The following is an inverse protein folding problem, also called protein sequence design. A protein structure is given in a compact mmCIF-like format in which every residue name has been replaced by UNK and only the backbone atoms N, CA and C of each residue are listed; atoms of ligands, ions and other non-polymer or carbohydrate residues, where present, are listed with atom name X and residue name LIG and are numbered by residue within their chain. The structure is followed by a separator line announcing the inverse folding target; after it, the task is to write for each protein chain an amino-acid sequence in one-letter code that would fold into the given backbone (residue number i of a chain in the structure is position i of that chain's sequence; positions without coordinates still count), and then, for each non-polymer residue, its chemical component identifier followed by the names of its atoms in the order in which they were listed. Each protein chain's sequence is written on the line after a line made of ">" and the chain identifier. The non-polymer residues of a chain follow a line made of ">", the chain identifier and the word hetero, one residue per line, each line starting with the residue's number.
data_IF_030652249946
#
_entry.id   IF_030652249946
#
_cell.length_a   1.000
_cell.length_b   1.000
_cell.length_c   1.000
_cell.angle_alpha   90.00
_cell.angle_beta   90.00
_cell.angle_gamma   90.00
#
_symmetry.space_group_name_H-M   'P 1'
#
loop_
_entity.id
_entity.type
_entity.pdbx_description
1 polymer ?
#
# COMPACT_ATOMS: atom_id res chain seq x y z
N UNK A 1 -23.41 12.35 25.88
CA UNK A 1 -25.01 12.60 25.80
C UNK A 1 -25.00 11.46 23.86
N UNK A 2 -25.73 10.47 24.04
CA UNK A 2 -25.81 9.53 22.91
C UNK A 2 -27.21 10.10 22.34
N UNK A 3 -26.84 10.14 21.29
CA UNK A 3 -28.58 10.52 20.56
C UNK A 3 -28.89 9.17 20.51
N UNK A 4 -30.49 8.75 20.71
CA UNK A 4 -31.35 7.49 20.34
C UNK A 4 -31.44 6.58 19.48
N UNK A 5 -30.32 7.25 18.68
CA UNK A 5 -30.76 6.53 17.15
C UNK A 5 -29.11 5.41 16.81
N UNK A 6 -28.30 6.10 17.69
CA UNK A 6 -27.01 5.02 17.28
C UNK A 6 -26.75 3.80 18.73
N UNK A 7 -27.05 2.78 18.78
CA UNK A 7 -26.99 1.17 19.73
C UNK A 7 -26.76 1.79 20.96
N UNK A 8 -26.44 0.98 22.08
CA UNK A 8 -25.78 1.46 22.94
C UNK A 8 -24.27 0.78 22.83
N UNK A 9 -23.10 1.81 23.04
CA UNK A 9 -21.95 1.11 23.09
C UNK A 9 -21.77 -0.02 23.87
N UNK A 10 -21.09 -1.37 23.35
CA UNK A 10 -20.42 -2.53 23.81
C UNK A 10 -19.22 -2.12 24.79
N UNK A 11 -18.77 -1.32 24.43
CA UNK A 11 -17.62 -1.28 25.76
C UNK A 11 -17.53 0.41 26.50
N UNK A 12 -16.71 0.42 27.64
CA UNK A 12 -16.98 2.12 28.13
C UNK A 12 -15.38 2.56 27.63
N UNK A 13 -15.70 4.28 27.62
CA UNK A 13 -14.94 4.40 27.11
C UNK A 13 -14.59 4.98 25.82
N UNK A 14 -13.60 6.14 25.72
CA UNK A 14 -14.24 6.92 24.36
C UNK A 14 -12.02 7.33 24.06
N UNK A 15 -11.99 7.91 22.85
CA UNK A 15 -11.13 8.33 22.08
C UNK A 15 -11.11 9.71 22.44
N UNK A 16 -10.07 10.29 23.22
CA UNK A 16 -10.08 11.87 22.86
C UNK A 16 -9.29 12.32 21.19
N UNK A 17 -10.01 12.96 21.01
CA UNK A 17 -9.52 13.07 19.30
C UNK A 17 -9.11 14.87 19.24
N UNK A 18 -8.02 15.28 18.30
CA UNK A 18 -7.91 16.72 18.05
C UNK A 18 -8.28 16.68 16.52
N UNK A 19 -9.06 17.86 16.17
CA UNK A 19 -9.49 17.85 14.56
C UNK A 19 -8.54 18.58 14.43
N UNK A 20 -8.89 18.78 12.56
CA UNK A 20 -7.84 19.97 12.09
C UNK A 20 -9.09 20.96 12.06
N UNK A 21 -10.06 21.26 12.18
CA UNK A 21 -10.18 22.90 12.00
C UNK A 21 -10.13 23.66 12.92
N UNK A 22 -9.07 23.64 13.78
CA UNK A 22 -8.72 24.24 14.54
C UNK A 22 -9.31 24.75 15.97
N UNK A 23 -9.40 25.93 16.67
CA UNK A 23 -9.75 26.04 18.39
C UNK A 23 -11.26 26.05 18.51
N UNK A 24 -11.86 26.97 17.90
CA UNK A 24 -12.62 27.20 17.65
C UNK A 24 -13.83 26.94 18.99
N UNK A 25 -14.48 25.61 18.53
CA UNK A 25 -15.19 24.84 19.52
C UNK A 25 -14.38 23.49 20.25
N UNK A 26 -14.50 23.83 21.91
CA UNK A 26 -13.97 23.15 22.28
C UNK A 26 -12.47 22.60 22.46
N UNK A 27 -11.73 23.72 22.24
CA UNK A 27 -10.45 23.81 21.77
C UNK A 27 -9.81 22.71 20.89
N UNK A 28 -10.92 22.44 19.87
CA UNK A 28 -10.30 21.30 18.78
C UNK A 28 -10.63 19.99 19.44
N UNK A 29 -10.73 19.43 20.32
CA UNK A 29 -10.87 18.30 21.30
C UNK A 29 -12.35 17.66 21.31
N UNK A 30 -12.24 16.35 21.13
CA UNK A 30 -13.99 15.67 21.04
C UNK A 30 -13.55 14.49 21.48
N UNK A 31 -14.80 13.78 22.20
CA UNK A 31 -14.63 12.63 22.59
C UNK A 31 -14.93 11.87 21.56
N UNK A 32 -14.97 10.32 21.38
CA UNK A 32 -15.54 9.63 20.28
C UNK A 32 -15.55 8.03 21.10
N UNK A 33 -16.64 7.42 21.16
CA UNK A 33 -16.80 5.73 21.50
C UNK A 33 -15.49 4.97 20.93
N UNK A 34 -15.19 4.10 21.40
CA UNK A 34 -14.48 3.10 21.23
C UNK A 34 -15.21 1.92 20.31
N UNK A 35 -16.30 2.21 20.37
CA UNK A 35 -17.71 1.51 19.20
C UNK A 35 -17.35 2.23 17.91
N UNK A 36 -17.24 3.56 17.55
CA UNK A 36 -17.42 4.14 16.82
C UNK A 36 -16.97 3.72 15.79
N UNK A 37 -17.48 3.03 14.76
CA UNK A 37 -17.38 2.20 13.66
C UNK A 37 -16.23 3.04 12.46
N UNK A 38 -16.65 4.37 12.60
CA UNK A 38 -16.27 5.44 11.57
C UNK A 38 -14.80 5.80 11.07
N UNK A 39 -14.47 5.25 12.52
CA UNK A 39 -12.69 5.26 13.03
C UNK A 39 -12.46 4.15 11.84
N UNK A 40 -11.60 4.54 11.12
CA UNK A 40 -11.03 3.68 10.25
C UNK A 40 -9.15 3.54 10.56
N UNK A 41 -8.68 3.55 9.93
CA UNK A 41 -6.56 3.64 9.52
C UNK A 41 -6.10 4.18 10.77
N UNK A 42 -6.39 3.79 11.92
CA UNK A 42 -5.86 4.52 13.03
C UNK A 42 -4.27 3.85 13.14
N UNK A 43 -3.46 4.48 12.87
CA UNK A 43 -1.87 4.37 12.66
C UNK A 43 -1.38 5.22 14.02
N UNK A 44 -0.31 3.95 14.58
CA UNK A 44 0.79 4.77 15.31
C UNK A 44 2.06 4.77 15.14
N UNK A 45 2.46 5.58 15.06
CA UNK A 45 3.87 6.27 14.92
C UNK A 45 4.59 5.93 16.15
N UNK A 46 5.90 4.96 16.06
CA UNK A 46 7.06 5.13 17.13
C UNK A 46 8.06 6.26 16.48
N UNK A 47 8.55 6.61 17.10
CA UNK A 47 10.16 7.36 16.50
C UNK A 47 10.82 6.95 17.62
N UNK A 48 11.65 5.89 17.06
CA UNK A 48 13.18 5.12 16.94
C UNK A 48 14.00 6.27 16.70
N UNK A 49 14.60 7.04 18.29
CA UNK A 49 15.78 8.09 17.46
C UNK A 49 16.60 7.80 18.00
N UNK A 50 17.03 6.50 18.47
CA UNK A 50 18.26 5.70 19.14
C UNK A 50 19.13 5.39 18.03
N UNK A 51 20.32 5.55 17.71
CA UNK A 51 21.49 5.81 17.19
C UNK A 51 22.04 4.26 17.63
N UNK A 52 22.00 3.42 16.47
CA UNK A 52 22.51 2.09 16.10
C UNK A 52 20.94 1.25 16.34
N UNK A 53 20.11 2.28 16.56
CA UNK A 53 18.58 1.50 16.68
C UNK A 53 18.85 -0.68 15.33
N UNK A 54 17.75 -1.45 16.10
CA UNK A 54 17.45 -2.92 15.31
C UNK A 54 16.74 -1.88 14.06
N UNK A 55 16.03 -0.83 14.12
CA UNK A 55 15.34 -0.57 13.28
C UNK A 55 15.44 0.72 12.06
N UNK A 56 16.75 1.07 13.08
CA UNK A 56 17.54 2.22 11.83
C UNK A 56 17.87 1.79 10.45
N UNK A 57 17.65 1.95 9.19
CA UNK A 57 18.04 1.76 8.38
C UNK A 57 19.17 2.74 7.31
N UNK A 58 20.10 2.66 6.71
CA UNK A 58 20.82 3.53 5.54
C UNK A 58 20.28 3.97 4.68
N UNK A 59 19.18 3.56 4.43
CA UNK A 59 18.24 3.12 2.91
C UNK A 59 16.80 2.79 2.96
N UNK A 60 16.08 3.94 2.24
CA UNK A 60 14.95 3.48 2.16
C UNK A 60 14.03 3.73 0.83
N UNK A 61 13.70 2.97 0.07
CA UNK A 61 13.50 2.70 -1.37
C UNK A 61 11.99 2.70 -0.84
N UNK A 62 11.46 3.78 -2.00
CA UNK A 62 9.96 4.22 -2.36
C UNK A 62 9.44 4.92 -3.38
N UNK A 63 8.97 4.69 -3.79
CA UNK A 63 7.69 5.27 -4.79
C UNK A 63 6.44 5.97 -4.57
N UNK A 64 6.21 5.67 -3.82
CA UNK A 64 4.98 5.84 -2.63
C UNK A 64 5.19 7.44 -2.51
N UNK A 65 4.78 8.65 -2.54
CA UNK A 65 4.61 9.86 -2.50
C UNK A 65 3.30 10.54 -1.58
N UNK A 66 2.08 9.73 -2.07
CA UNK A 66 1.03 10.29 -1.60
C UNK A 66 0.09 9.41 -0.55
N UNK A 67 0.78 8.10 -0.68
CA UNK A 67 -0.14 7.11 0.07
C UNK A 67 -0.96 6.42 -0.89
N UNK A 68 -2.03 5.36 -0.16
CA UNK A 68 -2.64 4.93 -0.52
C UNK A 68 -3.97 5.47 -0.86
N UNK A 69 -4.50 6.07 -2.02
CA UNK A 69 -5.41 6.80 -2.52
C UNK A 69 -6.57 5.64 -3.31
N UNK A 70 -6.14 4.87 -3.83
CA UNK A 70 -6.92 3.56 -4.34
C UNK A 70 -6.96 2.47 -4.04
N UNK A 71 -7.38 1.45 -4.65
CA UNK A 71 -7.59 -0.15 -4.24
C UNK A 71 -8.03 -0.97 -5.71
N UNK A 72 -6.62 -1.63 -6.31
CA UNK A 72 -6.93 -2.02 -7.48
C UNK A 72 -7.08 -3.84 -7.32
N UNK A 73 -7.92 -4.68 -7.85
CA UNK A 73 -7.81 -6.03 -8.08
C UNK A 73 -8.78 -6.39 -9.27
N UNK A 74 -8.49 -7.69 -9.66
CA UNK A 74 -9.33 -8.91 -10.31
C UNK A 74 -10.76 -8.67 -10.77
N UNK A 75 -11.56 -9.52 -10.96
CA UNK A 75 -12.67 -9.75 -11.07
C UNK A 75 -13.76 -9.63 -9.59
N UNK A 76 -12.85 -10.47 -8.99
CA UNK A 76 -13.56 -10.62 -7.14
C UNK A 76 -12.61 -10.46 -6.21
N UNK A 77 -13.11 -9.18 -5.69
CA UNK A 77 -12.36 -8.62 -4.73
C UNK A 77 -11.55 -9.80 -3.32
N UNK A 78 -11.65 -11.12 -3.45
CA UNK A 78 -10.70 -11.85 -2.53
C UNK A 78 -9.83 -12.53 -3.60
N UNK A 79 -9.97 -12.50 -5.04
CA UNK A 79 -9.04 -13.04 -5.71
C UNK A 79 -7.74 -12.59 -5.33
N UNK A 80 -6.15 -13.30 -5.08
CA UNK A 80 -4.85 -12.70 -5.25
C UNK A 80 -4.47 -12.01 -6.24
N UNK A 81 -3.88 -11.18 -6.14
CA UNK A 81 -3.20 -9.46 -6.99
C UNK A 81 -1.93 -9.66 -6.33
N UNK A 82 -0.92 -9.56 -7.30
CA UNK A 82 0.60 -9.51 -7.29
C UNK A 82 0.43 -7.95 -7.60
N UNK A 83 1.52 -7.45 -6.50
CA UNK A 83 2.20 -5.83 -6.83
C UNK A 83 3.67 -6.22 -7.26
N UNK A 84 4.43 -4.76 -7.52
CA UNK A 84 5.85 -5.20 -7.62
C UNK A 84 6.23 -3.83 -7.36
N UNK A 85 8.05 -3.51 -6.58
CA UNK A 85 8.52 -2.01 -7.36
C UNK A 85 9.77 -2.44 -7.93
N UNK A 86 10.52 -2.07 -8.83
CA UNK A 86 11.86 -2.07 -8.83
C UNK A 86 12.82 -1.02 -8.21
N UNK A 87 13.52 -1.49 -7.79
CA UNK A 87 14.43 -0.89 -7.54
C UNK A 87 15.97 -0.85 -7.74
N UNK A 88 16.76 -0.32 -7.32
CA UNK A 88 18.55 -0.27 -7.97
C UNK A 88 19.18 0.17 -6.93
N UNK A 89 20.29 -0.93 -6.24
CA UNK A 89 20.78 -0.61 -5.09
C UNK A 89 21.68 0.55 -5.49
N UNK A 90 21.66 1.58 -4.37
CA UNK A 90 22.57 2.83 -4.30
C UNK A 90 23.64 2.21 -3.67
N UNK A 91 24.36 1.29 -3.29
CA UNK A 91 25.64 0.93 -2.29
C UNK A 91 25.70 -1.02 -2.69
N UNK A 92 26.63 -1.74 -1.56
CA UNK A 92 26.18 -2.89 -1.30
C UNK A 92 25.58 -2.98 -0.02
N UNK A 93 24.23 -3.28 0.20
CA UNK A 93 23.44 -3.25 1.13
C UNK A 93 22.79 -4.51 1.34
N UNK A 94 22.16 -4.83 2.31
CA UNK A 94 21.27 -5.79 2.84
C UNK A 94 20.00 -5.39 2.97
N UNK A 95 18.83 -5.82 2.43
CA UNK A 95 17.46 -5.74 2.38
C UNK A 95 16.96 -6.25 3.62
N UNK A 96 16.31 -6.00 4.64
CA UNK A 96 15.90 -6.22 6.00
C UNK A 96 14.47 -5.74 6.44
N UNK A 97 13.77 -5.46 5.95
CA UNK A 97 11.83 -5.01 5.90
C UNK A 97 11.71 -4.39 4.48
N UNK A 98 10.31 -4.96 4.34
CA UNK A 98 9.55 -4.54 3.41
C UNK A 98 8.30 -3.90 3.50
N UNK A 99 7.81 -3.15 3.23
CA UNK A 99 6.66 -2.35 3.69
C UNK A 99 5.23 -2.57 2.60
N UNK A 100 4.39 -2.43 2.87
CA UNK A 100 3.34 -2.49 2.26
C UNK A 100 1.81 -1.99 2.83
N UNK A 101 0.97 -1.39 1.78
CA UNK A 101 -0.24 -1.29 2.82
C UNK A 101 -1.28 -2.37 2.58
N UNK A 102 -2.13 -2.67 3.13
CA UNK A 102 -3.20 -3.98 3.83
C UNK A 102 -4.67 -3.01 3.21
N UNK A 103 -5.62 -3.54 2.95
CA UNK A 103 -7.22 -2.68 2.24
C UNK A 103 -7.86 -3.67 3.05
N UNK A 104 -7.91 -4.86 3.81
CA UNK A 104 -9.34 -5.84 4.24
C UNK A 104 -8.21 -5.74 5.91
N UNK A 105 -9.16 -6.68 6.78
CA UNK A 105 -9.04 -7.08 7.93
C UNK A 105 -8.57 -8.78 7.38
N UNK A 106 -7.54 -9.39 8.06
CA UNK A 106 -7.03 -10.63 7.83
C UNK A 106 -6.35 -10.99 6.55
N UNK A 107 -5.91 -9.96 6.12
CA UNK A 107 -5.12 -9.75 4.63
C UNK A 107 -3.99 -10.55 4.56
N UNK A 108 -3.90 -11.62 3.36
CA UNK A 108 -2.94 -12.79 3.54
C UNK A 108 -2.03 -11.91 2.81
N UNK A 109 -0.50 -12.21 3.21
CA UNK A 109 0.38 -12.08 1.67
C UNK A 109 1.48 -12.95 1.46
N UNK A 110 2.17 -13.06 0.64
CA UNK A 110 3.24 -13.74 0.26
C UNK A 110 4.21 -12.60 -0.82
N UNK A 111 5.76 -12.76 0.30
CA UNK A 111 6.74 -11.65 -0.25
C UNK A 111 7.39 -12.59 -1.18
N UNK A 112 8.22 -11.90 -2.44
CA UNK A 112 8.93 -12.59 -2.61
C UNK A 112 10.05 -11.86 -3.81
N UNK A 113 11.26 -11.93 -3.03
CA UNK A 113 12.48 -10.46 -4.00
C UNK A 113 12.66 -11.77 -5.02
N UNK A 114 13.21 -10.71 -6.52
CA UNK A 114 14.08 -11.37 -7.32
C UNK A 114 15.47 -10.50 -7.68
N UNK A 115 16.10 -10.64 -7.66
CA UNK A 115 17.39 -10.44 -8.24
C UNK A 115 18.05 -10.82 -9.25
N UNK A 116 18.86 -9.54 -9.84
CA UNK A 116 19.82 -9.98 -10.86
C UNK A 116 18.37 -9.65 -12.51
N UNK A 117 17.52 -8.50 -12.23
CA UNK A 117 16.68 -8.29 -13.24
C UNK A 117 17.38 -7.61 -14.55
N UNK A 118 16.52 -7.56 -15.80
CA UNK A 118 17.37 -7.57 -17.41
C UNK A 118 17.67 -5.98 -17.16
N UNK A 119 18.21 -4.84 -17.62
CA UNK A 119 18.49 -3.90 -17.88
C UNK A 119 17.16 -3.14 -18.83
N UNK A 120 16.49 -4.02 -19.16
CA UNK A 120 15.40 -3.45 -19.96
C UNK A 120 14.12 -3.11 -19.81
N UNK A 121 14.28 -3.35 -18.33
CA UNK A 121 13.28 -2.92 -17.58
C UNK A 121 11.39 -3.82 -17.54
N UNK A 122 11.15 -4.17 -18.65
CA UNK A 122 10.11 -4.52 -18.71
C UNK A 122 9.39 -5.85 -18.08
N UNK A 123 9.47 -5.90 -17.23
CA UNK A 123 9.18 -7.16 -16.09
C UNK A 123 9.69 -6.83 -15.08
N UNK A 124 8.64 -7.14 -13.80
CA UNK A 124 9.89 -7.10 -12.15
C UNK A 124 10.29 -8.48 -12.45
N UNK A 125 10.04 -9.37 -12.92
CA UNK A 125 10.26 -10.47 -12.64
C UNK A 125 11.29 -11.20 -13.64
N UNK A 126 10.87 -10.87 -15.29
CA UNK A 126 11.96 -11.08 -16.35
C UNK A 126 12.39 -12.67 -16.34
N UNK A 127 13.12 -12.60 -16.72
CA UNK A 127 14.45 -14.04 -16.52
C UNK A 127 15.31 -13.67 -15.09
N UNK A 128 14.74 -13.40 -14.47
CA UNK A 128 15.30 -13.08 -13.05
C UNK A 128 15.07 -13.96 -11.88
N UNK A 129 16.33 -14.18 -11.35
CA UNK A 129 16.21 -15.46 -10.48
C UNK A 129 15.51 -15.13 -9.04
N UNK A 130 14.24 -15.61 -8.30
CA UNK A 130 13.63 -15.95 -6.96
C UNK A 130 14.62 -16.16 -6.35
N UNK A 131 15.10 -15.29 -5.22
CA UNK A 131 15.49 -14.98 -4.17
C UNK A 131 15.21 -15.85 -2.88
N UNK A 132 15.53 -16.89 -2.53
CA UNK A 132 15.03 -17.97 -1.42
C UNK A 132 13.49 -18.30 -1.70
N UNK A 133 12.69 -19.07 -0.59
CA UNK A 133 11.30 -18.61 -0.41
C UNK A 133 10.54 -17.86 -0.24
N UNK A 134 9.28 -17.61 -0.60
CA UNK A 134 8.70 -16.60 -0.31
C UNK A 134 7.84 -16.43 0.95
N UNK A 135 8.21 -15.10 1.32
CA UNK A 135 7.86 -14.79 3.04
C UNK A 135 6.00 -14.69 3.13
N UNK A 136 5.52 -15.23 4.06
CA UNK A 136 3.94 -15.38 3.99
C UNK A 136 3.61 -14.94 5.21
N UNK A 137 2.39 -14.23 5.02
CA UNK A 137 1.86 -13.95 6.74
C UNK A 137 0.46 -13.45 6.44
N UNK A 138 -0.07 -13.09 7.48
CA UNK A 138 -1.34 -12.27 7.54
C UNK A 138 -1.42 -11.14 8.73
N UNK A 139 -1.80 -10.10 8.07
CA UNK A 139 -2.40 -8.70 8.32
C UNK A 139 -3.66 -8.97 9.23
N UNK A 140 -3.80 -8.70 10.15
CA UNK A 140 -5.45 -8.57 11.27
C UNK A 140 -6.20 -7.54 10.86
N UNK A 141 -5.70 -6.55 10.74
CA UNK A 141 -6.11 -5.04 10.24
C UNK A 141 -5.68 -4.45 8.92
N UNK A 142 -6.61 -3.75 8.32
CA UNK A 142 -5.80 -2.99 7.36
C UNK A 142 -5.14 -1.67 7.72
N UNK A 143 -4.28 -1.31 6.33
CA UNK A 143 -3.12 -0.31 6.93
C UNK A 143 -1.57 -0.30 6.45
N UNK A 144 -0.99 0.73 6.93
CA UNK A 144 0.58 0.22 6.59
C UNK A 144 1.57 -0.77 7.66
N UNK A 145 2.14 -1.58 6.91
CA UNK A 145 2.49 -2.24 7.84
C UNK A 145 4.33 -2.86 7.17
N UNK A 146 5.29 -3.19 8.34
CA UNK A 146 6.86 -3.53 8.08
C UNK A 146 6.61 -4.69 8.86
N UNK A 147 7.20 -5.65 7.18
CA UNK A 147 7.68 -6.73 7.83
C UNK A 147 8.94 -6.95 7.70
N UNK A 148 9.51 -7.37 9.02
CA UNK A 148 10.75 -7.34 9.27
C UNK A 148 11.77 -9.35 8.39
N UNK A 149 12.62 -9.14 8.13
CA UNK A 149 12.94 -10.26 7.39
C UNK A 149 13.97 -10.99 8.24
N UNK A 150 13.42 -12.00 8.36
CA UNK A 150 14.88 -12.76 9.84
C UNK A 150 16.24 -13.20 8.83
N UNK A 151 17.10 -13.02 9.71
CA UNK A 151 18.48 -12.98 9.40
C UNK A 151 18.62 -14.05 8.07
N UNK A 152 18.25 -15.40 8.19
CA UNK A 152 17.93 -16.26 6.99
C UNK A 152 17.30 -15.45 5.51
N UNK A 153 16.53 -14.60 5.83
CA UNK A 153 15.66 -14.16 4.94
C UNK A 153 16.42 -13.24 3.92
N UNK A 154 17.48 -12.73 5.12
CA UNK A 154 18.16 -11.08 4.40
C UNK A 154 18.70 -11.62 2.89
N UNK A 155 18.27 -10.41 2.33
CA UNK A 155 19.02 -10.27 0.71
C UNK A 155 20.19 -9.52 0.53
N UNK A 156 21.24 -9.64 0.25
CA UNK A 156 22.48 -9.08 0.11
C UNK A 156 22.35 -8.70 -1.17
N UNK A 157 22.21 -7.53 -1.87
CA UNK A 157 22.14 -6.50 -2.96
C UNK A 157 23.78 -5.89 -2.52
N UNK A 158 24.30 -5.93 -4.47
CA UNK A 158 25.60 -5.21 -4.74
C UNK A 158 25.27 -3.46 -5.04
N UNK A 159 26.01 -2.62 -5.09
CA UNK A 159 25.88 -1.51 -5.82
C UNK A 159 25.69 -1.51 -7.01
N UNK A 160 24.71 -0.65 -7.95
CA UNK A 160 23.75 -1.07 -9.39
C UNK A 160 22.87 -2.05 -8.98
N UNK A 161 22.90 -2.90 -8.79
CA UNK A 161 22.24 -4.44 -9.02
C UNK A 161 20.45 -3.76 -8.78
N UNK A 162 19.53 -4.17 -10.01
CA UNK A 162 18.54 -4.38 -10.38
C UNK A 162 17.59 -5.18 -9.31
N UNK A 163 16.89 -4.91 -8.71
CA UNK A 163 15.87 -6.19 -7.40
C UNK A 163 14.44 -5.66 -7.71
N UNK A 164 13.51 -6.66 -7.79
CA UNK A 164 12.64 -5.98 -7.23
C UNK A 164 12.00 -6.88 -6.22
N UNK A 165 10.96 -6.31 -5.55
CA UNK A 165 9.88 -7.07 -4.54
C UNK A 165 8.27 -7.09 -4.84
N UNK A 166 7.69 -8.21 -5.27
CA UNK A 166 7.01 -8.96 -5.06
C UNK A 166 6.16 -9.13 -4.61
N UNK A 167 5.02 -8.11 -3.89
CA UNK A 167 3.86 -9.04 -2.90
C UNK A 167 2.59 -9.24 -3.58
N UNK A 168 2.12 -10.68 -2.94
CA UNK A 168 0.90 -10.99 -3.52
C UNK A 168 0.41 -11.25 -2.23
N UNK A 169 -1.07 -10.29 -2.61
CA UNK A 169 -2.06 -9.97 -1.70
C UNK A 169 -3.41 -10.94 -2.01
N UNK A 170 -3.79 -10.82 -0.63
CA UNK A 170 -5.47 -12.01 -0.57
C UNK A 170 -6.28 -11.10 0.40
N UNK A 171 -7.48 -10.83 -0.11
CA UNK A 171 -8.16 -10.00 0.64
C UNK A 171 -9.51 -10.97 1.35
N UNK A 172 -9.42 -12.56 2.07
CA UNK A 172 -10.60 -13.27 2.52
C UNK A 172 -11.68 -12.85 2.77
N UNK A 173 -11.79 -11.78 3.01
CA UNK A 173 -13.23 -11.01 3.45
C UNK A 173 -13.78 -10.44 1.83
N UNK A 174 -13.37 -10.41 1.29
CA UNK A 174 -13.76 -9.54 -0.02
C UNK A 174 -14.23 -8.34 0.00
N UNK A 175 -14.08 -7.20 0.80
CA UNK A 175 -14.73 -6.08 1.16
C UNK A 175 -14.14 -5.14 0.55
N UNK A 176 -12.83 -5.19 -0.07
CA UNK A 176 -11.50 -4.40 -0.93
C UNK A 176 -10.70 -5.37 -1.36
N UNK A 177 -10.56 -4.71 -2.89
CA UNK A 177 -9.78 -5.06 -3.46
C UNK A 177 -8.40 -4.81 -3.15
N UNK A 178 -7.18 -6.10 -2.61
CA UNK A 178 -6.29 -6.43 -2.43
C UNK A 178 -4.93 -5.55 -2.52
N UNK A 179 -4.63 -4.85 -3.19
CA UNK A 179 -3.62 -3.97 -3.65
C UNK A 179 -3.68 -2.37 -3.57
N UNK A 180 -2.95 -1.90 -2.74
CA UNK A 180 -3.14 -0.05 -2.29
C UNK A 180 -2.29 0.43 -3.69
N UNK A 181 -3.15 1.38 -4.06
CA UNK A 181 -2.03 2.08 -5.39
C UNK A 181 -2.22 3.54 -4.56
N UNK A 182 -1.53 4.27 -5.35
CA UNK A 182 -1.55 5.90 -5.78
C UNK A 182 -2.42 6.15 -7.08
N UNK A 183 -3.17 7.00 -6.94
CA UNK A 183 -3.15 7.45 -8.33
C UNK A 183 -3.70 9.14 -8.27
N UNK A 184 -3.49 9.94 -9.95
CA UNK A 184 -3.59 10.98 -10.20
C UNK A 184 -4.96 11.52 -9.94
N UNK A 185 -5.84 12.19 -9.43
CA UNK A 185 -6.74 12.57 -9.15
C UNK A 185 -7.59 14.33 -8.58
N UNK A 186 -8.25 14.91 -9.00
CA UNK A 186 -8.65 15.67 -8.16
C UNK A 186 -9.86 14.94 -7.49
N UNK A 187 -9.52 15.60 -5.53
CA UNK A 187 -10.69 15.27 -4.87
C UNK A 187 -11.33 15.94 -4.03
N UNK A 188 -12.48 16.52 -4.20
CA UNK A 188 -12.75 17.37 -4.23
C UNK A 188 -12.34 18.61 -3.87
N UNK A 189 -11.31 18.90 -3.00
CA UNK A 189 -10.56 20.20 -2.53
C UNK A 189 -8.86 19.79 -2.80
N UNK A 190 -8.30 18.49 -2.98
CA UNK A 190 -7.37 17.50 -2.78
C UNK A 190 -6.98 17.26 -4.11
N UNK A 191 -5.76 18.12 -4.91
CA UNK A 191 -5.26 17.03 -5.94
C UNK A 191 -4.34 16.56 -5.49
N UNK A 192 -4.48 14.80 -5.88
CA UNK A 192 -3.53 14.11 -5.83
C UNK A 192 -2.76 14.16 -7.10
N UNK A 193 -1.46 13.82 -6.89
CA UNK A 193 0.03 13.76 -7.68
C UNK A 193 0.47 12.78 -8.01
N UNK A 194 -0.07 11.70 -8.41
CA UNK A 194 1.16 10.34 -8.53
C UNK A 194 2.13 10.81 -9.29
N UNK A 195 3.85 10.34 -9.07
CA UNK A 195 4.63 10.40 -9.91
C UNK A 195 5.36 9.24 -10.11
N UNK A 196 5.09 8.59 -11.04
CA UNK A 196 5.35 6.96 -11.60
C UNK A 196 6.04 7.16 -12.76
N UNK A 197 7.58 6.72 -12.93
CA UNK A 197 7.95 6.59 -14.12
C UNK A 197 8.10 4.83 -14.69
N UNK A 198 8.46 4.70 -16.29
CA UNK A 198 8.31 3.19 -16.85
C UNK A 198 8.81 2.31 -15.97
N UNK A 199 8.80 1.06 -15.74
CA UNK A 199 9.80 0.21 -15.46
C UNK A 199 9.56 0.31 -13.71
N UNK A 200 9.28 0.94 -13.08
CA UNK A 200 9.41 1.61 -11.54
C UNK A 200 8.07 0.64 -10.40
N UNK A 201 7.00 0.69 -10.92
CA UNK A 201 5.88 -0.38 -10.31
C UNK A 201 5.06 -0.73 -11.08
N UNK A 202 4.59 -1.79 -10.60
CA UNK A 202 3.58 -3.20 -11.82
C UNK A 202 3.01 -3.70 -10.75
N UNK A 203 1.58 -4.08 -11.53
CA UNK A 203 0.60 -4.49 -11.13
C UNK A 203 0.26 -6.26 -11.80
N UNK A 204 -0.07 -7.19 -11.20
CA UNK A 204 -0.75 -8.30 -12.09
C UNK A 204 -2.01 -8.68 -11.05
N UNK A 205 -3.35 -8.72 -11.84
CA UNK A 205 -4.52 -8.84 -11.36
C UNK A 205 -5.13 -10.24 -11.60
N UNK A 206 -4.56 -11.05 -12.84
CA UNK A 206 -4.96 -12.43 -13.00
C UNK A 206 -4.16 -13.28 -13.70
N UNK A 207 -2.83 -13.37 -12.61
CA UNK A 207 -2.21 -13.97 -12.98
C UNK A 207 -1.07 -14.12 -13.76
N UNK A 208 -1.67 -13.36 -15.11
CA UNK A 208 -0.66 -13.99 -16.50
C UNK A 208 0.04 -12.64 -16.63
N UNK A 209 -0.46 -11.81 -16.95
CA UNK A 209 0.34 -10.62 -17.50
C UNK A 209 1.04 -9.60 -16.39
N UNK A 210 2.47 -8.44 -16.49
CA UNK A 210 2.24 -7.53 -15.67
C UNK A 210 2.49 -6.59 -16.23
N UNK A 211 1.42 -5.31 -15.38
CA UNK A 211 1.24 -4.21 -16.09
C UNK A 211 2.17 -3.00 -15.59
N UNK A 212 2.76 -2.40 -16.33
CA UNK A 212 3.29 -1.46 -16.16
C UNK A 212 2.42 -0.38 -15.10
N UNK A 213 2.58 0.34 -14.40
CA UNK A 213 1.46 1.25 -13.81
C UNK A 213 1.85 2.64 -14.48
N UNK A 214 2.90 3.10 -15.19
CA UNK A 214 2.66 4.21 -16.35
C UNK A 214 1.90 3.85 -16.75
N UNK A 215 2.07 2.81 -17.88
CA UNK A 215 1.22 2.33 -19.18
C UNK A 215 -0.27 2.37 -18.81
N UNK A 216 -0.50 1.57 -17.85
CA UNK A 216 -1.90 1.71 -16.82
C UNK A 216 -2.15 3.14 -16.62
N UNK A 217 -1.75 4.28 -16.46
CA UNK A 217 -2.26 5.57 -15.86
C UNK A 217 -2.90 6.63 -16.81
N UNK A 218 -2.51 6.47 -18.03
CA UNK A 218 -3.32 6.56 -19.40
C UNK A 218 -4.34 5.85 -19.60
N UNK A 219 -4.56 4.52 -19.59
CA UNK A 219 -5.65 3.39 -19.67
C UNK A 219 -6.26 3.51 -18.25
N UNK A 220 -6.05 3.33 -17.36
CA UNK A 220 -6.32 3.28 -15.80
C UNK A 220 -8.18 4.22 -15.87
N UNK A 221 -7.77 5.38 -16.27
CA UNK A 221 -9.07 5.96 -15.98
C UNK A 221 -10.22 5.44 -16.62
N UNK A 222 -9.87 4.48 -18.02
CA UNK A 222 -11.18 4.03 -19.00
C UNK A 222 -11.41 2.54 -18.45
N UNK A 223 -10.44 1.82 -17.39
CA UNK A 223 -10.36 0.48 -16.93
C UNK A 223 -11.48 0.71 -15.70
N UNK A 224 -11.10 2.28 -14.89
CA UNK A 224 -12.06 2.01 -13.82
C UNK A 224 -13.66 2.44 -13.91
N UNK A 225 -13.48 3.58 -15.13
CA UNK A 225 -15.09 3.64 -16.00
C UNK A 225 -16.05 2.60 -16.20
N UNK A 226 -14.94 1.24 -16.43
CA UNK A 226 -15.89 0.34 -17.24
C UNK A 226 -16.30 -0.25 -15.50
N UNK A 227 -15.40 -0.41 -14.54
CA UNK A 227 -15.68 -0.85 -13.41
C UNK A 227 -16.54 -0.51 -12.90
N UNK A 228 -16.75 0.92 -12.36
CA UNK A 228 -17.79 1.79 -11.61
C UNK A 228 -19.59 1.97 -12.62
N UNK A 229 -18.80 1.83 -13.84
CA UNK A 229 -20.33 2.00 -14.57
C UNK A 229 -21.06 3.32 -14.87
N UNK A 230 -20.09 4.84 -14.62
CA UNK A 230 -20.32 5.99 -14.55
C UNK A 230 -19.60 6.73 -15.76
N UNK A 231 -19.84 7.51 -16.63
CA UNK A 231 -19.55 8.63 -17.05
C UNK A 231 -18.35 8.64 -18.17
N UNK A 232 -18.36 9.41 -19.39
CA UNK A 232 -17.35 9.41 -20.17
C UNK A 232 -16.32 9.99 -20.12
N UNK A 233 -15.23 9.67 -20.66
CA UNK A 233 -13.80 10.80 -20.77
C UNK A 233 -13.64 12.10 -20.88
N UNK A 234 -15.09 12.58 -20.94
CA UNK A 234 -14.75 14.23 -21.39
C UNK A 234 -15.32 14.96 -20.22
N UNK A 235 -16.00 14.58 -19.47
CA UNK A 235 -16.05 15.56 -17.82
C UNK A 235 -14.76 15.04 -17.42
N UNK A 236 -13.39 14.73 -17.24
CA UNK A 236 -12.17 15.17 -16.82
C UNK A 236 -11.44 16.25 -17.12
N UNK A 237 -11.77 17.00 -18.07
CA UNK A 237 -10.44 18.03 -19.00
C UNK A 237 -11.16 19.22 -18.45
N UNK A 238 -12.06 19.61 -17.67
CA UNK A 238 -12.20 21.22 -16.59
C UNK A 238 -11.92 21.28 -15.55
#
# INVERSE_FOLDING_TARGET
>A
LFSSGYGTPEHDGAWLIRNSWGRDQYDGLFYMSYDEGSITEVMQYVLDTTPDSAEAYDHLYQYDGTGWSMSVGGEEMNAPVSMANVFTATSDETLKAVSFYTTDANAQYSIQVYTQLPEDGGSPIGEAKAYKEPITGTEAYPGYHTIYLDEDQWVNLAEGEKYSIVVTMENPLGRAFPVATEMNGNFDNVRCVANIEEGESFVNVNGEDWLDLEEVGTNYTAHVKRVAGSSSAEDLQD
#
